data_IF_548732080876
#
_entry.id   IF_548732080876
#
_cell.length_a   1.000
_cell.length_b   1.000
_cell.length_c   1.000
_cell.angle_alpha   90.00
_cell.angle_beta   90.00
_cell.angle_gamma   90.00
#
_symmetry.space_group_name_H-M   'P 1'
#
loop_
_entity.id
_entity.type
_entity.pdbx_description
1 polymer ?
#
# COMPACT_ATOMS: atom_id res chain seq x y z
N UNK A 1 -9.89 -13.23 -19.41
CA UNK A 1 -10.99 -13.67 -18.87
C UNK A 1 -10.71 -14.51 -17.29
N UNK A 2 -10.40 -14.32 -15.89
CA UNK A 2 -11.80 -14.44 -15.36
C UNK A 2 -12.18 -13.01 -14.99
N UNK A 3 -13.14 -12.30 -15.10
CA UNK A 3 -13.92 -11.36 -14.62
C UNK A 3 -14.72 -12.07 -13.23
N UNK A 4 -14.44 -11.49 -11.97
CA UNK A 4 -15.75 -11.83 -10.74
C UNK A 4 -15.66 -10.26 -9.90
N UNK A 5 -16.77 -9.87 -9.95
CA UNK A 5 -18.25 -9.18 -10.63
C UNK A 5 -18.12 -8.10 -11.09
N UNK A 6 -19.05 -7.82 -12.13
CA UNK A 6 -19.84 -6.54 -12.49
C UNK A 6 -20.71 -6.08 -11.36
N UNK A 7 -20.60 -5.55 -10.47
CA UNK A 7 -21.24 -4.28 -9.58
C UNK A 7 -20.65 -3.48 -9.14
N UNK A 8 -20.93 -1.97 -9.00
CA UNK A 8 -20.05 -1.55 -8.63
C UNK A 8 -18.69 -0.37 -9.04
N UNK A 9 -19.44 0.00 -9.96
CA UNK A 9 -18.58 1.09 -10.86
C UNK A 9 -17.75 1.70 -9.55
N UNK A 10 -16.19 1.24 -9.16
CA UNK A 10 -15.79 2.07 -8.28
C UNK A 10 -15.28 1.23 -6.54
N UNK A 11 -13.97 0.49 -6.63
CA UNK A 11 -13.51 0.39 -6.00
C UNK A 11 -13.45 -0.94 -5.21
N UNK A 12 -12.36 -1.56 -4.39
CA UNK A 12 -12.77 -2.87 -3.47
C UNK A 12 -12.76 -2.46 -2.37
N UNK A 13 -13.66 -2.96 -1.36
CA UNK A 13 -13.64 -2.37 -0.17
C UNK A 13 -12.97 -3.27 0.66
N UNK A 14 -12.02 -2.72 1.82
CA UNK A 14 -11.51 -3.53 2.40
C UNK A 14 -11.76 -3.23 3.62
N UNK A 15 -12.29 -3.80 4.97
CA UNK A 15 -13.37 -4.26 5.70
C UNK A 15 -12.03 -4.72 6.63
N UNK A 16 -12.23 -3.84 7.75
CA UNK A 16 -11.75 -4.43 9.01
C UNK A 16 -12.64 -5.11 10.00
N UNK A 17 -12.37 -6.00 10.44
CA UNK A 17 -13.27 -6.56 11.85
C UNK A 17 -12.50 -6.11 13.07
N UNK A 18 -13.38 -6.04 14.46
CA UNK A 18 -12.57 -5.96 15.62
C UNK A 18 -11.65 -6.15 16.32
N UNK A 19 -11.00 -6.72 15.50
CA UNK A 19 -9.91 -7.18 15.89
C UNK A 19 -8.68 -7.06 14.52
N UNK A 20 -9.11 -6.19 13.59
CA UNK A 20 -7.94 -5.65 13.03
C UNK A 20 -8.02 -6.35 11.65
N UNK A 21 -8.49 -7.53 11.75
CA UNK A 21 -8.47 -8.84 10.46
C UNK A 21 -8.95 -8.09 9.60
N UNK A 22 -8.74 -7.82 8.31
CA UNK A 22 -9.38 -7.79 6.66
C UNK A 22 -10.43 -8.79 6.53
N UNK A 23 -11.78 -8.08 6.06
CA UNK A 23 -12.76 -9.22 5.77
C UNK A 23 -12.07 -9.59 4.08
N UNK A 24 -12.67 -11.12 3.82
CA UNK A 24 -12.84 -11.40 2.53
C UNK A 24 -13.43 -10.65 1.24
N UNK A 25 -13.85 -10.70 0.16
CA UNK A 25 -14.46 -9.52 -0.70
C UNK A 25 -15.76 -10.81 -0.55
N UNK A 26 -16.26 -12.09 -0.50
CA UNK A 26 -17.14 -12.99 -0.31
C UNK A 26 -18.17 -12.50 1.14
N UNK A 27 -17.22 -12.42 2.27
CA UNK A 27 -18.08 -11.83 3.03
C UNK A 27 -18.59 -10.24 3.06
N UNK A 28 -17.74 -9.82 2.49
CA UNK A 28 -18.54 -8.33 2.04
C UNK A 28 -19.47 -7.74 1.55
N UNK A 29 -19.52 -9.05 0.35
CA UNK A 29 -20.84 -8.96 -0.38
C UNK A 29 -21.69 -9.61 -0.33
N UNK A 30 -21.67 -10.16 1.18
CA UNK A 30 -22.90 -11.10 1.24
C UNK A 30 -23.64 -9.84 2.53
N UNK A 31 -22.56 -9.35 3.04
CA UNK A 31 -23.25 -8.64 4.15
C UNK A 31 -23.83 -7.46 3.26
N UNK A 32 -23.66 -6.91 2.18
CA UNK A 32 -23.92 -6.31 1.37
C UNK A 32 -25.34 -6.69 0.62
N UNK A 33 -25.28 -7.62 0.86
CA UNK A 33 -26.70 -8.28 -0.08
C UNK A 33 -27.81 -8.66 0.90
N UNK A 34 -27.29 -8.44 2.20
CA UNK A 34 -28.10 -8.46 3.51
C UNK A 34 -29.23 -7.08 3.51
N UNK A 35 -28.49 -6.07 2.64
CA UNK A 35 -29.01 -4.61 2.50
C UNK A 35 -30.30 -4.66 2.17
N UNK A 36 -30.38 -5.44 1.20
CA UNK A 36 -31.99 -5.81 0.13
C UNK A 36 -33.21 -6.47 1.01
N UNK A 37 -32.50 -6.91 2.33
CA UNK A 37 -34.08 -7.59 3.06
C UNK A 37 -33.78 -6.09 3.90
N UNK A 38 -33.23 -5.06 4.14
CA UNK A 38 -33.46 -3.80 4.90
C UNK A 38 -34.27 -2.78 3.77
N UNK A 39 -34.74 -3.11 2.87
CA UNK A 39 -35.31 -2.10 1.85
C UNK A 39 -34.47 -1.48 0.73
N UNK A 40 -33.16 -1.58 1.00
CA UNK A 40 -32.04 -0.39 0.37
C UNK A 40 -31.62 -1.75 -0.93
N UNK A 41 -31.85 -1.44 -2.29
CA UNK A 41 -31.46 -1.95 -3.06
C UNK A 41 -30.19 -1.73 -3.37
N UNK A 42 -29.24 -3.03 -4.18
CA UNK A 42 -28.08 -2.83 -4.71
C UNK A 42 -27.95 -1.83 -5.94
N UNK A 43 -28.93 -1.51 -6.55
CA UNK A 43 -28.92 -0.38 -7.94
C UNK A 43 -28.74 1.13 -7.53
N UNK A 44 -28.94 1.33 -5.87
CA UNK A 44 -29.33 2.59 -5.35
C UNK A 44 -28.10 3.19 -4.85
N UNK A 45 -27.32 2.11 -4.32
CA UNK A 45 -26.04 1.83 -3.82
C UNK A 45 -25.01 2.50 -4.58
N UNK A 46 -24.23 3.77 -4.88
CA UNK A 46 -23.13 4.59 -5.29
C UNK A 46 -21.91 4.23 -4.98
N UNK A 47 -21.57 4.37 -3.84
CA UNK A 47 -19.98 4.40 -3.39
C UNK A 47 -20.40 3.51 -2.12
N UNK A 48 -19.21 2.55 -1.27
CA UNK A 48 -19.47 2.52 -0.15
C UNK A 48 -18.29 2.47 0.24
N UNK A 49 -17.41 2.79 1.46
CA UNK A 49 -16.85 3.24 1.80
C UNK A 49 -16.67 2.02 3.62
N UNK A 50 -14.99 2.16 3.95
CA UNK A 50 -14.96 1.65 5.14
C UNK A 50 -13.98 2.28 6.24
N UNK A 51 -15.14 2.23 7.16
CA UNK A 51 -13.83 3.60 8.04
C UNK A 51 -13.10 2.78 8.88
N UNK A 52 -11.87 2.46 8.86
CA UNK A 52 -11.20 1.91 9.65
C UNK A 52 -10.53 2.32 11.14
N UNK A 53 -11.39 3.48 11.36
CA UNK A 53 -11.01 4.01 12.71
C UNK A 53 -11.54 3.50 14.03
N UNK A 54 -12.04 2.70 14.00
CA UNK A 54 -13.23 2.36 15.49
C UNK A 54 -13.12 1.11 14.76
N UNK A 55 -12.67 0.32 16.57
CA UNK A 55 -12.71 -1.17 16.47
C UNK A 55 -13.99 -1.83 16.21
N UNK A 56 -14.69 -1.51 15.18
CA UNK A 56 -16.42 -1.81 15.24
C UNK A 56 -16.17 -1.58 13.24
N UNK A 57 -17.13 -3.03 12.47
CA UNK A 57 -17.08 -3.16 11.33
C UNK A 57 -18.20 -2.21 10.48
N UNK A 58 -17.49 -1.50 10.18
CA UNK A 58 -18.22 -0.52 10.27
C UNK A 58 -18.01 -0.15 7.89
N UNK A 59 -19.37 0.47 7.84
CA UNK A 59 -19.52 0.89 6.42
C UNK A 59 -20.21 2.00 6.20
N UNK A 60 -19.82 2.83 5.36
CA UNK A 60 -20.37 4.40 5.02
C UNK A 60 -20.67 4.13 3.62
N UNK A 61 -22.29 3.74 3.12
CA UNK A 61 -23.03 3.70 1.80
C UNK A 61 -23.32 5.17 1.25
N UNK A 62 -23.01 5.53 0.53
CA UNK A 62 -23.44 6.70 -0.67
C UNK A 62 -24.53 5.76 -1.33
N UNK A 63 -25.73 6.78 -1.16
CA UNK A 63 -27.21 6.00 -2.26
C UNK A 63 -28.14 7.26 -2.76
N UNK A 64 -28.41 7.12 -3.91
CA UNK A 64 -29.49 7.48 -4.88
C UNK A 64 -30.43 8.42 -4.34
N UNK A 65 -31.24 7.46 -3.75
CA UNK A 65 -32.78 7.17 -2.93
C UNK A 65 -33.02 6.56 -1.96
N UNK A 66 -34.13 7.12 -0.91
CA UNK A 66 -34.58 6.48 0.14
C UNK A 66 -33.05 6.31 1.43
N UNK A 67 -32.63 7.47 1.81
CA UNK A 67 -31.95 7.25 3.00
C UNK A 67 -32.66 6.72 4.32
N UNK A 68 -32.51 5.63 4.63
CA UNK A 68 -32.61 5.55 6.31
C UNK A 68 -32.04 6.73 7.24
N UNK A 69 -32.85 7.73 8.22
CA UNK A 69 -32.94 8.43 9.17
C UNK A 69 -31.98 7.89 10.01
N UNK A 70 -31.72 6.95 10.59
CA UNK A 70 -30.62 6.46 10.97
C UNK A 70 -29.48 5.50 10.64
N UNK A 71 -28.66 5.48 11.40
CA UNK A 71 -27.24 4.04 11.17
C UNK A 71 -28.29 3.01 10.97
N UNK A 72 -28.05 2.07 10.01
CA UNK A 72 -28.44 0.96 10.39
C UNK A 72 -27.70 -0.56 10.98
N UNK A 73 -27.93 -1.09 11.66
CA UNK A 73 -27.19 -2.21 12.30
C UNK A 73 -27.49 -3.62 12.04
N UNK A 74 -26.57 -4.48 11.81
CA UNK A 74 -27.17 -5.95 11.31
C UNK A 74 -26.61 -6.74 12.06
N UNK A 75 -26.63 -7.74 12.57
CA UNK A 75 -25.96 -9.03 13.20
C UNK A 75 -25.82 -9.95 11.95
N UNK A 76 -24.62 -9.84 11.31
CA UNK A 76 -23.90 -11.07 10.60
C UNK A 76 -22.97 -11.71 11.28
N UNK A 77 -23.09 -13.01 11.09
CA UNK A 77 -22.06 -14.06 12.05
C UNK A 77 -21.59 -14.15 13.26
N UNK A 78 -22.82 -13.87 13.94
CA UNK A 78 -21.96 -13.02 15.35
C UNK A 78 -21.30 -11.50 15.55
N UNK A 79 -20.98 -10.98 14.42
CA UNK A 79 -20.51 -9.65 14.22
C UNK A 79 -21.94 -8.65 13.91
N UNK A 80 -21.61 -7.51 15.47
CA UNK A 80 -21.92 -6.04 14.82
C UNK A 80 -21.75 -5.68 13.49
N UNK A 81 -22.77 -5.28 12.50
CA UNK A 81 -22.13 -4.43 11.33
C UNK A 81 -22.82 -3.27 11.40
N UNK A 82 -22.23 -2.58 11.54
CA UNK A 82 -22.77 -0.98 11.01
C UNK A 82 -23.03 -0.16 10.01
N UNK A 83 -23.99 0.40 9.70
CA UNK A 83 -23.97 1.09 7.95
C UNK A 83 -24.47 2.51 8.27
N UNK A 84 -23.63 3.72 8.17
CA UNK A 84 -24.06 4.56 7.85
C UNK A 84 -24.11 4.81 6.37
N UNK A 85 -25.25 6.04 6.31
CA UNK A 85 -25.49 6.50 4.67
C UNK A 85 -25.67 8.12 4.44
N UNK A 86 -25.01 8.00 3.38
CA UNK A 86 -25.05 9.63 2.67
C UNK A 86 -25.86 9.79 1.39
N UNK A 87 -26.80 10.95 1.43
CA UNK A 87 -27.23 11.12 -0.28
C UNK A 87 -26.30 11.27 -1.15
N UNK A 88 -26.31 10.75 -2.12
CA UNK A 88 -25.66 11.36 -3.78
C UNK A 88 -26.60 12.19 -4.22
N UNK A 89 -25.44 13.55 -3.51
CA UNK A 89 -25.52 14.90 -4.41
C UNK A 89 -25.28 14.87 -5.58
N UNK A 90 -26.21 14.64 -6.72
CA UNK A 90 -25.30 15.03 -7.99
C UNK A 90 -24.38 16.50 -8.16
N UNK A 91 -22.93 16.58 -7.98
CA UNK A 91 -22.27 17.35 -8.31
C UNK A 91 -22.49 17.98 -9.28
N UNK A 92 -22.25 19.78 -9.93
CA UNK A 92 -22.63 20.20 -11.31
C UNK A 92 -21.43 20.21 -11.77
N UNK A 93 -20.28 19.66 -10.67
CA UNK A 93 -18.98 19.40 -11.48
C UNK A 93 -18.80 18.02 -10.78
N UNK A 94 -18.46 17.03 -12.10
CA UNK A 94 -17.81 16.13 -11.82
C UNK A 94 -16.20 16.08 -11.63
N UNK A 95 -15.96 16.10 -10.64
CA UNK A 95 -14.63 15.99 -10.17
C UNK A 95 -14.15 14.47 -9.75
N UNK A 96 -14.04 14.08 -10.77
CA UNK A 96 -13.63 12.25 -10.79
C UNK A 96 -12.36 12.74 -9.59
N UNK A 97 -12.84 12.21 -8.56
CA UNK A 97 -12.42 11.42 -7.04
C UNK A 97 -11.04 10.60 -7.60
N UNK A 98 -9.78 10.72 -8.05
CA UNK A 98 -8.62 9.99 -8.55
C UNK A 98 -8.19 8.93 -7.62
N UNK A 99 -8.26 7.84 -7.28
CA UNK A 99 -7.83 6.91 -6.19
C UNK A 99 -6.38 6.16 -7.12
N UNK A 100 -5.62 5.36 -6.23
CA UNK A 100 -4.51 4.66 -6.25
C UNK A 100 -5.20 3.35 -7.35
N UNK A 101 -6.34 3.23 -7.74
CA UNK A 101 -6.94 2.25 -8.37
C UNK A 101 -6.90 2.44 -9.81
N UNK A 102 -7.00 4.13 -10.09
CA UNK A 102 -6.59 4.93 -11.73
C UNK A 102 -5.33 4.80 -12.17
N UNK A 103 -4.13 4.72 -10.95
CA UNK A 103 -2.55 4.27 -11.40
C UNK A 103 -2.37 3.08 -11.76
N UNK A 104 -3.41 2.29 -11.19
CA UNK A 104 -3.06 1.21 -11.14
C UNK A 104 -3.52 0.15 -12.54
N UNK A 105 -4.42 0.98 -12.63
CA UNK A 105 -5.31 0.75 -14.36
C UNK A 105 -4.63 1.07 -15.57
N UNK A 106 -4.17 2.26 -15.30
CA UNK A 106 -2.99 3.18 -16.04
C UNK A 106 -1.57 2.37 -16.14
N UNK A 107 -0.97 2.01 -15.21
CA UNK A 107 0.18 1.34 -15.17
C UNK A 107 0.01 -0.66 -15.86
N UNK A 108 -1.45 -1.09 -15.71
CA UNK A 108 -1.77 -1.94 -16.53
C UNK A 108 -1.90 -1.50 -18.22
N UNK A 109 -2.10 -0.82 -18.33
CA UNK A 109 -2.49 -0.70 -19.86
C UNK A 109 -0.64 0.04 -20.60
N UNK A 110 -0.02 0.29 -19.43
CA UNK A 110 1.33 0.76 -20.05
C UNK A 110 2.64 -0.59 -19.94
N UNK A 111 1.84 -1.62 -19.83
CA UNK A 111 2.41 -2.69 -19.33
C UNK A 111 3.71 -2.49 -18.10
N UNK A 112 3.37 -2.04 -17.06
CA UNK A 112 4.10 -1.44 -16.40
C UNK A 112 4.11 -2.14 -15.01
N UNK A 113 4.01 -3.71 -15.25
CA UNK A 113 3.62 -4.51 -14.00
C UNK A 113 4.43 -4.56 -13.05
N UNK A 114 5.88 -4.31 -12.96
CA UNK A 114 6.31 -3.79 -11.74
C UNK A 114 6.06 -2.95 -10.83
N UNK A 115 5.67 -1.14 -11.68
CA UNK A 115 4.82 -0.87 -10.56
C UNK A 115 3.53 -0.63 -10.36
N UNK A 116 2.89 -1.81 -11.02
CA UNK A 116 0.96 -2.49 -10.55
C UNK A 116 1.77 -3.18 -9.21
N UNK A 117 2.49 -3.92 -9.26
CA UNK A 117 2.69 -4.72 -7.77
C UNK A 117 3.23 -3.55 -6.88
N UNK A 118 4.00 -2.71 -6.81
CA UNK A 118 4.11 -1.77 -5.99
C UNK A 118 2.89 -0.68 -5.61
N UNK A 119 2.44 -0.74 -6.24
CA UNK A 119 1.38 0.24 -6.12
C UNK A 119 -0.23 -0.43 -5.52
N UNK A 120 -0.40 -1.54 -5.81
CA UNK A 120 -1.42 -2.66 -4.97
C UNK A 120 -1.25 -3.09 -3.42
N UNK A 121 -0.01 -2.98 -3.56
CA UNK A 121 0.94 -3.45 -1.75
C UNK A 121 1.28 -2.00 -1.18
N UNK A 122 1.99 -1.15 -1.81
CA UNK A 122 2.26 -0.23 -0.32
C UNK A 122 2.19 1.34 -0.90
N UNK A 123 1.34 1.79 -1.97
CA UNK A 123 0.88 3.28 -2.31
C UNK A 123 -0.83 3.14 -2.45
N UNK A 124 -1.16 4.25 -1.80
CA UNK A 124 -2.07 5.37 -1.45
C UNK A 124 -2.37 6.37 -2.03
N UNK A 125 -3.52 6.87 -2.95
CA UNK A 125 -3.61 8.15 -3.18
C UNK A 125 -5.16 8.51 -2.75
N UNK A 126 -5.40 9.91 -2.36
CA UNK A 126 -6.42 10.45 -1.84
C UNK A 126 -6.84 11.53 -2.53
N UNK A 127 -6.73 11.46 -3.37
CA UNK A 127 -7.19 12.78 -4.42
C UNK A 127 -6.47 13.68 -4.93
N UNK A 128 -5.41 13.81 -3.91
CA UNK A 128 -4.50 15.20 -4.16
C UNK A 128 -3.16 15.04 -4.05
N UNK A 129 -2.98 14.22 -3.22
CA UNK A 129 -1.48 13.13 -3.61
C UNK A 129 -1.26 11.51 -2.86
N UNK A 130 -0.13 10.94 -3.84
CA UNK A 130 0.45 9.93 -3.44
C UNK A 130 1.30 9.73 -2.42
N UNK A 131 0.77 8.50 -1.47
CA UNK A 131 1.21 8.83 -0.03
C UNK A 131 1.27 6.89 0.01
N UNK A 132 2.34 6.52 1.12
CA UNK A 132 2.69 5.13 1.83
C UNK A 132 1.60 5.01 2.18
N UNK A 133 0.97 3.49 1.84
CA UNK A 133 -0.36 3.31 2.57
C UNK A 133 -0.33 2.31 4.08
N UNK A 134 1.25 1.99 4.05
CA UNK A 134 1.77 0.70 5.55
C UNK A 134 1.98 2.11 6.42
N UNK A 135 2.12 1.56 7.63
CA UNK A 135 1.85 1.98 8.36
C UNK A 135 3.48 2.32 9.06
N UNK A 136 4.25 3.72 9.11
CA UNK A 136 6.03 3.60 9.79
C UNK A 136 6.12 2.94 10.60
N UNK A 137 5.87 1.93 11.45
CA UNK A 137 6.29 0.77 12.34
C UNK A 137 6.52 -0.44 11.50
N UNK A 138 6.03 -0.77 10.67
CA UNK A 138 5.98 -1.84 9.77
C UNK A 138 6.50 -1.64 8.43
N UNK A 139 7.05 -0.60 8.03
CA UNK A 139 7.43 0.50 6.80
C UNK A 139 9.10 -0.69 7.05
N UNK A 140 9.63 -0.96 5.79
CA UNK A 140 10.71 -1.59 5.52
C UNK A 140 11.46 -1.54 4.83
N UNK A 141 11.83 -0.51 4.44
CA UNK A 141 12.22 0.47 2.85
C UNK A 141 13.64 -0.03 2.35
N UNK A 142 14.47 -0.60 3.68
CA UNK A 142 15.88 -0.75 3.58
C UNK A 142 16.35 -2.19 4.23
N UNK A 143 15.26 -3.03 4.37
CA UNK A 143 15.54 -4.29 4.55
C UNK A 143 15.66 -5.02 3.18
N UNK A 144 16.66 -5.88 3.28
CA UNK A 144 16.72 -6.60 1.46
C UNK A 144 15.87 -7.82 1.44
N UNK A 145 15.92 -8.11 2.74
CA UNK A 145 14.85 -9.46 2.82
C UNK A 145 13.71 -9.06 3.11
N UNK A 146 13.40 -7.61 2.69
CA UNK A 146 11.75 -7.34 2.72
C UNK A 146 11.41 -7.27 1.43
N UNK A 147 10.37 -7.70 0.72
CA UNK A 147 9.32 -7.48 -0.68
C UNK A 147 9.22 -5.70 -0.57
N UNK A 148 9.46 -4.83 0.59
CA UNK A 148 9.52 -3.56 0.45
C UNK A 148 10.18 -2.62 -0.12
N UNK A 149 11.61 -3.24 0.34
CA UNK A 149 12.83 -2.65 -0.62
C UNK A 149 12.67 -2.93 -2.11
N UNK A 150 12.49 -3.60 -2.78
CA UNK A 150 12.50 -4.00 -4.11
C UNK A 150 11.23 -3.08 -4.57
N UNK A 151 9.60 -3.18 -3.85
CA UNK A 151 9.21 -1.95 -4.07
C UNK A 151 9.50 -0.30 -4.36
N UNK A 152 10.23 -0.42 -3.53
CA UNK A 152 10.80 1.49 -3.39
C UNK A 152 11.90 1.52 -4.36
N UNK A 153 12.80 0.32 -4.68
CA UNK A 153 13.47 0.49 -5.90
C UNK A 153 13.08 0.77 -6.86
N UNK A 154 12.06 0.21 -7.55
CA UNK A 154 11.23 0.22 -8.71
C UNK A 154 10.60 1.65 -8.77
N UNK A 155 10.14 1.75 -7.93
CA UNK A 155 9.43 3.26 -7.45
C UNK A 155 9.99 4.30 -7.49
N UNK A 156 11.92 4.33 -7.00
CA UNK A 156 12.40 4.98 -7.26
C UNK A 156 12.66 5.15 -8.66
N UNK A 157 13.57 4.06 -9.58
CA UNK A 157 13.65 3.98 -10.67
C UNK A 157 12.78 4.53 -11.86
N UNK A 158 11.36 3.94 -11.91
CA UNK A 158 10.37 4.55 -12.51
C UNK A 158 9.62 5.69 -12.02
N UNK A 159 10.29 6.85 -11.24
CA UNK A 159 10.15 8.03 -10.72
C UNK A 159 9.22 8.96 -11.76
N UNK A 160 10.19 9.06 -12.74
CA UNK A 160 10.02 10.05 -14.53
C UNK A 160 8.21 9.33 -14.60
N UNK A 161 8.18 8.41 -15.38
CA UNK A 161 6.34 7.57 -15.81
C UNK A 161 5.49 7.57 -14.49
N UNK A 162 6.00 7.82 -13.07
CA UNK A 162 5.26 7.79 -11.87
C UNK A 162 4.56 9.30 -11.81
N UNK A 163 5.52 10.19 -11.90
CA UNK A 163 5.60 12.05 -12.39
C UNK A 163 4.75 12.32 -13.09
N UNK A 164 4.83 11.56 -14.37
CA UNK A 164 3.99 11.82 -15.42
C UNK A 164 2.67 11.50 -15.73
N UNK A 165 2.27 10.48 -14.87
CA UNK A 165 0.82 9.92 -14.48
C UNK A 165 0.23 10.87 -13.52
N UNK A 166 0.65 10.75 -12.73
CA UNK A 166 0.19 11.87 -11.69
C UNK A 166 -0.08 13.48 -12.19
N UNK A 167 1.05 13.68 -12.79
CA UNK A 167 0.63 15.27 -13.53
C UNK A 167 -0.44 15.14 -14.26
N UNK A 168 -0.69 13.68 -14.85
CA UNK A 168 -2.44 13.57 -16.20
C UNK A 168 -3.24 13.78 -15.25
N UNK A 169 -3.06 13.44 -14.07
CA UNK A 169 -4.75 13.39 -13.26
C UNK A 169 -4.65 14.37 -12.33
N UNK A 170 -3.90 15.22 -12.32
CA UNK A 170 -3.49 16.67 -11.11
C UNK A 170 -3.30 16.28 -9.63
N UNK A 171 -2.40 15.04 -9.37
CA UNK A 171 -1.91 14.40 -8.26
C UNK A 171 -0.34 14.65 -7.91
N UNK A 172 -0.25 15.27 -6.69
CA UNK A 172 1.23 15.83 -5.83
C UNK A 172 1.66 14.30 -6.01
N UNK A 173 3.22 14.42 -5.82
CA UNK A 173 3.83 12.94 -5.79
C UNK A 173 4.86 13.39 -4.68
N UNK A 174 5.19 14.96 -4.27
CA UNK A 174 6.24 15.28 -3.69
C UNK A 174 6.77 14.56 -2.29
N UNK A 175 5.34 14.30 -1.36
CA UNK A 175 5.22 13.77 -0.16
C UNK A 175 5.71 12.28 -0.44
N UNK A 176 5.32 11.45 -1.28
CA UNK A 176 5.69 9.87 -1.45
C UNK A 176 7.17 9.84 -1.82
N UNK A 177 7.75 10.94 -2.38
CA UNK A 177 9.14 10.66 -2.81
C UNK A 177 9.88 10.97 -1.94
N UNK A 178 9.71 11.71 -1.03
CA UNK A 178 9.97 12.43 0.58
C UNK A 178 10.17 11.20 1.35
N UNK A 179 9.33 10.56 1.15
CA UNK A 179 9.22 9.46 2.00
C UNK A 179 9.52 8.06 2.23
N UNK A 180 9.85 7.88 0.39
CA UNK A 180 10.72 6.96 -0.11
C UNK A 180 12.39 7.16 0.26
N UNK A 181 12.70 8.58 0.43
CA UNK A 181 14.01 8.41 0.40
C UNK A 181 14.04 9.73 1.55
N UNK A 182 14.01 9.00 2.62
CA UNK A 182 14.17 9.57 4.29
C UNK A 182 15.89 9.51 4.74
N UNK A 183 16.13 9.95 5.34
CA UNK A 183 17.48 9.79 6.14
C UNK A 183 17.99 8.73 6.13
N UNK A 184 18.45 8.32 5.13
CA UNK A 184 19.34 6.92 4.43
C UNK A 184 19.92 5.29 5.76
N UNK A 185 20.67 6.71 6.52
CA UNK A 185 21.46 5.95 7.39
C UNK A 185 20.97 5.12 8.93
N UNK A 186 19.69 6.46 9.07
CA UNK A 186 18.87 6.17 10.19
C UNK A 186 17.77 5.54 9.85
N UNK A 187 17.34 5.39 8.12
CA UNK A 187 16.19 4.40 8.01
C UNK A 187 16.96 2.98 7.88
N UNK A 188 18.03 2.80 6.97
CA UNK A 188 19.24 1.70 7.05
C UNK A 188 19.49 0.96 8.45
N UNK A 189 19.72 1.77 9.46
CA UNK A 189 19.77 1.10 10.92
C UNK A 189 18.68 0.62 11.49
N UNK A 190 17.48 1.24 11.16
CA UNK A 190 16.22 1.20 11.60
C UNK A 190 15.93 -0.84 11.37
N UNK A 191 15.72 -0.27 10.14
CA UNK A 191 15.24 -1.72 9.20
C UNK A 191 16.01 -2.97 9.16
N UNK A 192 17.21 -2.74 9.50
CA UNK A 192 18.31 -3.84 9.38
C UNK A 192 18.56 -4.17 10.74
N UNK A 193 17.58 -3.63 12.21
CA UNK A 193 18.26 -3.92 13.83
C UNK A 193 19.50 -3.75 13.92
N UNK A 194 20.57 -2.40 13.07
CA UNK A 194 21.70 -2.44 13.55
C UNK A 194 21.91 -1.23 13.91
N UNK A 195 23.41 -1.01 14.36
CA UNK A 195 24.09 0.13 15.20
C UNK A 195 25.11 0.94 14.08
N UNK A 196 24.75 2.36 14.11
CA UNK A 196 25.64 3.33 13.48
C UNK A 196 26.93 2.61 13.63
N UNK A 197 27.77 1.73 14.32
CA UNK A 197 28.98 1.23 14.49
C UNK A 197 28.94 0.15 13.98
N UNK A 198 28.29 -0.83 13.25
CA UNK A 198 28.37 -1.79 12.59
C UNK A 198 27.80 -1.39 11.54
N UNK A 199 27.44 -0.41 11.23
CA UNK A 199 27.09 -0.09 9.67
C UNK A 199 28.36 0.43 9.13
N UNK A 200 29.38 1.45 9.95
CA UNK A 200 30.12 1.91 10.15
C UNK A 200 31.63 1.22 9.54
N UNK A 201 31.44 -0.14 10.38
CA UNK A 201 32.61 -1.61 10.65
C UNK A 201 32.34 -1.95 8.99
N UNK A 202 30.89 -2.65 8.90
CA UNK A 202 31.09 -2.83 7.58
C UNK A 202 31.08 -2.32 5.86
N UNK A 203 31.22 -1.01 6.12
CA UNK A 203 31.40 -0.02 4.95
C UNK A 203 32.80 0.28 4.96
N UNK A 204 33.34 -0.08 6.18
CA UNK A 204 34.96 0.57 6.04
C UNK A 204 34.76 2.02 6.53
N UNK A 205 34.00 2.88 7.57
CA UNK A 205 34.19 3.51 7.37
C UNK A 205 34.34 4.00 8.94
N UNK A 206 34.73 5.23 9.48
CA UNK A 206 34.68 5.62 10.60
C UNK A 206 33.51 5.61 11.65
N UNK A 207 33.35 5.61 12.76
CA UNK A 207 32.02 5.54 13.05
C UNK A 207 31.42 7.13 13.36
N UNK A 208 32.52 8.07 13.44
CA UNK A 208 32.06 9.41 13.68
C UNK A 208 31.61 10.14 12.21
N UNK A 209 32.03 9.31 11.32
CA UNK A 209 31.49 9.67 9.66
C UNK A 209 30.36 9.60 9.94
N UNK A 210 29.77 8.36 9.93
CA UNK A 210 28.27 7.75 9.82
C UNK A 210 27.21 8.64 10.91
N UNK A 211 27.93 8.93 12.09
CA UNK A 211 26.90 9.57 12.87
C UNK A 211 26.61 10.82 12.95
N UNK A 212 27.96 11.68 11.98
CA UNK A 212 27.61 12.68 11.47
C UNK A 212 26.64 12.92 10.37
N UNK A 213 27.14 12.01 9.36
CA UNK A 213 26.11 11.78 8.03
C UNK A 213 24.26 11.60 8.98
N UNK A 214 24.41 10.79 10.04
CA UNK A 214 23.36 10.45 10.26
C UNK A 214 22.12 11.89 10.46
N UNK A 215 23.09 12.48 11.69
CA UNK A 215 22.47 13.33 12.61
C UNK A 215 22.34 14.82 11.52
N UNK A 216 23.19 15.04 10.27
CA UNK A 216 22.71 16.04 9.80
C UNK A 216 22.08 15.55 8.48
N UNK A 217 21.91 14.75 8.25
CA UNK A 217 21.01 14.13 7.17
C UNK A 217 21.79 14.19 6.06
N UNK A 218 22.61 14.93 5.76
CA UNK A 218 23.87 15.51 4.49
C UNK A 218 24.88 14.15 4.13
N UNK A 219 24.83 13.33 3.27
CA UNK A 219 25.73 12.39 3.22
C UNK A 219 25.81 12.74 1.73
N UNK A 220 27.56 12.34 1.62
CA UNK A 220 28.11 12.15 0.32
C UNK A 220 27.80 11.31 -0.56
N UNK A 221 27.95 11.35 -2.13
CA UNK A 221 27.58 10.12 -3.04
C UNK A 221 28.05 9.13 -2.92
N UNK A 222 29.60 8.99 -2.52
CA UNK A 222 30.38 8.07 -2.38
C UNK A 222 29.78 7.08 -0.83
N UNK A 223 29.26 7.77 0.28
CA UNK A 223 28.80 7.09 0.76
C UNK A 223 27.38 6.30 0.75
N UNK A 224 26.42 6.93 0.41
CA UNK A 224 25.33 6.71 -0.60
C UNK A 224 25.67 5.58 -1.19
N UNK A 225 26.76 5.56 -2.26
CA UNK A 225 26.97 4.47 -3.20
C UNK A 225 27.44 3.17 -2.51
N UNK A 226 28.24 3.69 -1.51
CA UNK A 226 28.89 2.53 -0.50
C UNK A 226 27.74 1.75 0.68
N UNK A 227 26.77 2.50 0.62
CA UNK A 227 25.09 1.64 1.41
C UNK A 227 24.75 0.87 0.64
N UNK A 228 24.48 1.66 -0.60
CA UNK A 228 23.34 0.86 -2.11
C UNK A 228 24.50 -0.19 -2.62
N UNK A 229 25.56 -0.35 -2.50
CA UNK A 229 26.28 -1.77 -2.48
C UNK A 229 25.94 -2.66 -1.40
N UNK A 230 26.30 -1.99 -0.44
CA UNK A 230 25.96 -3.06 0.98
C UNK A 230 24.76 -3.71 0.93
N UNK A 231 23.57 -2.88 0.50
CA UNK A 231 22.15 -3.37 0.84
C UNK A 231 22.37 -4.43 -0.33
N UNK A 232 22.62 -4.10 -1.56
CA UNK A 232 22.61 -5.09 -2.39
C UNK A 232 23.24 -5.88 -2.89
N UNK A 233 24.30 -6.13 -1.66
CA UNK A 233 25.43 -7.31 -1.54
C UNK A 233 24.06 -8.36 -0.40
N UNK A 234 23.82 -7.67 0.55
CA UNK A 234 22.81 -8.40 1.48
C UNK A 234 21.67 -9.01 0.76
N UNK A 235 20.90 -8.41 -0.41
CA UNK A 235 19.94 -8.91 -1.36
C UNK A 235 20.76 -10.24 -1.60
N UNK A 236 21.97 -9.77 -2.69
CA UNK A 236 22.23 -11.19 -3.42
C UNK A 236 23.06 -12.13 -2.37
N UNK A 237 22.93 -12.38 -1.22
CA UNK A 237 23.81 -13.15 -0.33
C UNK A 237 22.18 -14.12 0.02
N UNK A 238 21.06 -13.48 -0.01
CA UNK A 238 19.63 -13.84 0.04
C UNK A 238 19.04 -14.77 -0.71
N UNK A 239 18.82 -13.92 -2.06
CA UNK A 239 18.88 -14.84 -2.97
C UNK A 239 19.47 -15.82 -3.76
N UNK A 240 21.09 -15.93 -3.26
CA UNK A 240 22.11 -17.05 -3.51
C UNK A 240 21.33 -18.10 -2.50
N UNK A 241 21.00 -17.95 -1.14
CA UNK A 241 20.96 -18.76 -0.20
C UNK A 241 19.13 -19.42 -0.70
N UNK A 242 18.11 -18.88 -1.00
CA UNK A 242 17.12 -19.48 -1.57
C UNK A 242 17.44 -20.29 -2.73
N UNK A 243 18.26 -19.58 -3.51
CA UNK A 243 18.28 -20.62 -4.85
C UNK A 243 19.10 -22.33 -4.79
N UNK A 244 20.03 -22.43 -3.25
CA UNK A 244 20.38 -23.44 -2.96
C UNK A 244 19.49 -23.99 -2.30
N UNK A 245 18.94 -23.93 -1.28
CA UNK A 245 17.92 -24.25 -0.57
C UNK A 245 16.47 -24.89 -1.98
N UNK A 246 16.23 -24.17 -2.68
CA UNK A 246 15.41 -24.72 -4.02
C UNK A 246 16.42 -25.83 -4.61
N UNK A 247 17.55 -26.05 -4.38
CA UNK A 247 18.27 -27.14 -5.42
C UNK A 247 18.91 -28.42 -4.48
N UNK A 248 18.82 -28.13 -3.17
CA UNK A 248 18.35 -29.23 -2.35
C UNK A 248 17.33 -29.91 -2.32
N UNK A 249 16.31 -29.28 -2.67
CA UNK A 249 14.52 -29.50 -2.84
C UNK A 249 14.53 -30.40 -3.67
N UNK A 250 15.28 -30.10 -4.96
CA UNK A 250 15.49 -30.73 -6.06
C UNK A 250 16.16 -32.01 -6.30
N UNK A 251 17.00 -32.23 -5.21
CA UNK A 251 18.22 -32.85 -5.51
C UNK A 251 17.23 -34.16 -4.42
N UNK A 252 16.78 -33.76 -3.29
CA UNK A 252 15.89 -34.80 -2.43
C UNK A 252 14.84 -35.21 -3.49
N UNK A 253 14.20 -34.76 -3.76
CA UNK A 253 13.02 -35.30 -4.83
C UNK A 253 13.62 -35.93 -6.01
N UNK A 254 14.70 -35.84 -6.64
CA UNK A 254 14.90 -37.06 -7.73
C UNK A 254 15.64 -37.92 -7.25
N UNK A 255 15.70 -38.55 -6.19
CA UNK A 255 15.96 -39.53 -5.43
C UNK A 255 15.00 -40.58 -4.97
#
# INVERSE_FOLDING_TARGET
>A
MIQVGKLYNKIPYLVRDKDNNYKDLNYIETVINELSKKGINKKDIINIFSNNRDNLLHFHLVIKSHIPKESLQINFKNELVEFTFEEYKESKTKTKYINSFMFIETFKHLDEESLVNAFEKIIGCNGKNLFISIKKDNLKLFDPSNKQYLYRKTLLEKREIIEDVAQSFDIDTAQLFEDLNPNLIKSVCKDLNSTYKILAFELGYKPDTINKAASTGKISEQLKKAIELYLENLRLKEELKNFNLIKESLQNISV
#
